data_IF_843204829264
#
_entry.id   IF_843204829264
#
_cell.length_a   1.000
_cell.length_b   1.000
_cell.length_c   1.000
_cell.angle_alpha   90.00
_cell.angle_beta   90.00
_cell.angle_gamma   90.00
#
_symmetry.space_group_name_H-M   'P 1'
#
loop_
_entity.id
_entity.type
_entity.pdbx_description
1 polymer ?
#
# COMPACT_ATOMS: atom_id res chain seq x y z
N UNK A 1 -38.11 -41.50 -5.26
CA UNK A 1 -37.43 -40.47 -4.09
C UNK A 1 -38.78 -40.11 -3.82
N UNK A 2 -39.16 -40.78 -2.72
CA UNK A 2 -40.25 -40.13 -1.42
C UNK A 2 -39.64 -39.01 -0.42
N UNK A 3 -38.29 -39.16 -0.02
CA UNK A 3 -37.63 -38.45 1.41
C UNK A 3 -37.15 -37.74 1.39
N UNK A 4 -36.86 -37.02 -0.52
CA UNK A 4 -36.63 -35.33 -0.35
C UNK A 4 -38.66 -34.63 -0.46
N UNK A 5 -39.34 -35.24 -1.04
CA UNK A 5 -40.67 -34.66 -0.88
C UNK A 5 -41.24 -34.30 0.91
N UNK A 6 -40.60 -35.44 1.73
CA UNK A 6 -41.15 -35.54 2.79
C UNK A 6 -40.25 -34.39 3.59
N UNK A 7 -38.76 -34.19 3.38
CA UNK A 7 -37.84 -33.61 4.00
C UNK A 7 -38.44 -31.85 3.67
N UNK A 8 -38.54 -31.61 2.33
CA UNK A 8 -39.41 -30.64 2.09
C UNK A 8 -40.78 -30.05 2.28
N UNK A 9 -41.53 -30.52 2.67
CA UNK A 9 -43.17 -30.46 3.41
C UNK A 9 -42.70 -30.01 5.03
N UNK A 10 -41.79 -31.12 5.56
CA UNK A 10 -41.21 -30.89 6.89
C UNK A 10 -40.77 -29.45 6.93
N UNK A 11 -40.19 -28.60 5.87
CA UNK A 11 -39.44 -27.58 6.20
C UNK A 11 -40.47 -26.66 6.36
N UNK A 12 -41.37 -26.48 5.76
CA UNK A 12 -42.31 -25.94 5.18
C UNK A 12 -43.52 -26.04 5.98
N UNK A 13 -43.42 -27.32 6.83
CA UNK A 13 -44.20 -26.96 8.45
C UNK A 13 -43.79 -26.19 9.82
N UNK A 14 -42.56 -25.80 9.73
CA UNK A 14 -42.15 -25.20 10.98
C UNK A 14 -41.36 -23.95 10.36
N UNK A 15 -41.55 -23.46 9.44
CA UNK A 15 -40.76 -22.09 9.20
C UNK A 15 -40.23 -21.27 9.97
N UNK A 16 -40.37 -21.23 11.37
CA UNK A 16 -39.37 -20.60 12.33
C UNK A 16 -38.18 -21.34 12.50
N UNK A 17 -38.50 -22.68 13.05
CA UNK A 17 -37.26 -23.48 12.79
C UNK A 17 -35.84 -23.47 11.36
N UNK A 18 -36.60 -23.38 10.32
CA UNK A 18 -36.32 -23.79 9.07
C UNK A 18 -35.39 -22.57 8.77
N UNK A 19 -36.30 -21.47 9.15
CA UNK A 19 -35.26 -19.69 8.85
C UNK A 19 -34.03 -19.57 9.59
N UNK A 20 -34.44 -20.19 11.17
CA UNK A 20 -33.01 -20.13 12.13
C UNK A 20 -31.92 -20.70 11.91
N UNK A 21 -31.94 -22.23 11.24
CA UNK A 21 -31.36 -23.09 11.07
C UNK A 21 -30.72 -22.37 9.54
N UNK A 22 -31.72 -21.97 8.70
CA UNK A 22 -30.48 -21.33 7.44
C UNK A 22 -30.05 -20.12 7.71
N UNK A 23 -30.25 -19.34 8.68
CA UNK A 23 -29.67 -18.50 9.32
C UNK A 23 -28.25 -18.66 9.65
N UNK A 24 -28.74 -19.55 10.86
CA UNK A 24 -27.49 -20.28 11.63
C UNK A 24 -26.38 -20.67 9.97
N UNK A 25 -26.81 -21.61 9.85
CA UNK A 25 -25.52 -22.00 8.61
C UNK A 25 -25.24 -20.99 7.90
N UNK A 26 -25.86 -20.12 7.09
CA UNK A 26 -25.37 -18.85 6.53
C UNK A 26 -24.25 -18.27 7.27
N UNK A 27 -24.37 -17.80 8.12
CA UNK A 27 -23.73 -17.28 9.12
C UNK A 27 -22.37 -18.08 9.21
N UNK A 28 -22.51 -19.08 9.47
CA UNK A 28 -20.93 -19.63 9.55
C UNK A 28 -20.54 -20.34 8.52
N UNK A 29 -21.24 -20.16 7.24
CA UNK A 29 -20.32 -20.36 5.62
C UNK A 29 -19.97 -19.39 5.54
N UNK A 30 -20.61 -18.23 5.58
CA UNK A 30 -20.23 -16.82 5.41
C UNK A 30 -19.14 -16.09 6.02
N UNK A 31 -19.24 -16.43 7.07
CA UNK A 31 -18.16 -15.98 8.30
C UNK A 31 -16.95 -16.68 7.32
N UNK A 32 -16.71 -18.00 7.33
CA UNK A 32 -15.61 -18.66 7.26
C UNK A 32 -15.17 -17.98 5.73
N UNK A 33 -16.14 -18.02 4.85
CA UNK A 33 -16.03 -17.33 3.17
C UNK A 33 -15.02 -16.47 2.89
N UNK A 34 -15.73 -15.30 4.37
CA UNK A 34 -15.26 -13.87 4.29
C UNK A 34 -14.10 -13.92 4.82
N UNK A 35 -13.54 -14.82 5.70
CA UNK A 35 -11.96 -14.84 6.79
C UNK A 35 -11.07 -15.47 5.44
N UNK A 36 -11.32 -16.37 4.91
CA UNK A 36 -10.37 -16.94 3.89
C UNK A 36 -10.66 -16.20 2.50
N UNK A 37 -11.47 -15.04 2.35
CA UNK A 37 -11.46 -14.60 0.87
C UNK A 37 -10.36 -13.00 1.44
N UNK A 38 -10.76 -12.38 2.55
CA UNK A 38 -9.71 -11.45 2.95
C UNK A 38 -8.13 -12.47 3.19
N UNK A 39 -7.90 -12.72 3.90
CA UNK A 39 -6.82 -14.18 3.86
C UNK A 39 -6.38 -13.96 2.77
N UNK A 40 -6.76 -14.63 1.60
CA UNK A 40 -6.83 -14.77 -0.19
C UNK A 40 -6.35 -13.49 -0.63
N UNK A 41 -7.10 -12.40 -0.19
CA UNK A 41 -6.53 -11.16 -0.63
C UNK A 41 -5.09 -9.98 -0.45
N UNK A 42 -4.71 -10.92 1.05
CA UNK A 42 -3.47 -9.87 1.62
C UNK A 42 -2.41 -10.89 1.62
N UNK A 43 -2.50 -12.07 1.82
CA UNK A 43 -1.67 -13.17 1.87
C UNK A 43 -1.17 -14.13 0.79
N UNK A 44 -2.27 -14.14 -0.32
CA UNK A 44 -1.68 -15.09 -1.12
C UNK A 44 -2.08 -14.24 -2.81
N UNK A 45 -2.01 -13.26 -2.63
CA UNK A 45 -2.01 -12.56 -3.81
C UNK A 45 -0.93 -11.61 -4.36
N UNK A 46 0.30 -11.74 -5.20
CA UNK A 46 1.07 -11.14 -5.67
C UNK A 46 1.33 -9.65 -5.64
N UNK A 47 2.30 -8.98 -5.17
CA UNK A 47 2.31 -7.64 -5.17
C UNK A 47 2.09 -7.48 -7.19
N UNK A 48 1.39 -6.30 -7.44
CA UNK A 48 0.78 -5.65 -8.70
C UNK A 48 1.75 -5.42 -9.03
N UNK A 49 2.99 -5.48 -9.58
CA UNK A 49 4.45 -5.25 -10.12
C UNK A 49 5.18 -6.02 -11.04
N UNK A 50 5.85 -5.51 -11.90
CA UNK A 50 6.29 -6.95 -13.16
C UNK A 50 6.72 -8.35 -12.67
N UNK A 51 7.52 -8.26 -11.50
CA UNK A 51 8.55 -9.41 -11.03
C UNK A 51 8.28 -9.42 -9.25
N UNK A 52 7.11 -9.71 -9.13
CA UNK A 52 6.86 -9.51 -7.52
C UNK A 52 7.82 -11.13 -6.94
N UNK A 53 8.32 -11.94 -7.43
CA UNK A 53 8.41 -13.28 -6.67
C UNK A 53 10.10 -12.77 -6.75
N UNK A 54 10.89 -11.92 -7.33
CA UNK A 54 12.21 -11.16 -6.92
C UNK A 54 12.67 -10.77 -5.90
N UNK A 55 11.21 -9.63 -5.36
CA UNK A 55 11.83 -9.09 -4.68
C UNK A 55 11.74 -9.49 -3.15
N UNK A 56 12.50 -8.90 -2.31
CA UNK A 56 12.30 -9.46 -0.76
C UNK A 56 12.12 -8.08 -0.04
N UNK A 57 11.97 -8.53 1.22
CA UNK A 57 12.07 -7.45 2.10
C UNK A 57 13.24 -7.85 2.97
N UNK A 58 14.06 -7.11 3.43
CA UNK A 58 15.82 -7.24 4.29
C UNK A 58 14.51 -6.31 5.57
N UNK A 59 15.57 -7.20 6.74
CA UNK A 59 15.25 -6.83 8.11
C UNK A 59 16.68 -7.26 8.69
N UNK A 60 16.69 -5.90 9.53
CA UNK A 60 18.21 -5.59 10.64
C UNK A 60 17.69 -6.34 11.56
N UNK A 61 17.66 -6.97 11.68
CA UNK A 61 17.31 -7.95 13.61
C UNK A 61 18.21 -7.47 14.75
N UNK A 62 18.04 -7.32 15.95
CA UNK A 62 19.03 -7.10 17.14
C UNK A 62 19.30 -5.87 17.08
N UNK A 63 19.94 -5.64 18.32
CA UNK A 63 19.89 -3.93 18.90
C UNK A 63 20.67 -3.22 17.74
N UNK A 64 20.33 -1.95 17.99
CA UNK A 64 20.60 -1.01 16.60
C UNK A 64 21.49 0.61 17.62
N UNK A 65 22.71 0.84 18.06
CA UNK A 65 22.81 2.28 18.29
C UNK A 65 22.34 3.54 17.62
N UNK A 66 21.80 4.32 18.52
CA UNK A 66 20.67 4.83 17.88
C UNK A 66 19.46 5.29 18.28
N UNK A 67 18.65 6.31 17.28
CA UNK A 67 17.48 6.55 17.65
C UNK A 67 16.59 5.70 16.19
N UNK A 68 15.96 4.77 16.05
CA UNK A 68 15.26 4.90 14.81
C UNK A 68 13.42 5.14 14.93
N UNK A 69 13.29 5.95 14.46
CA UNK A 69 11.69 6.19 14.19
C UNK A 69 10.76 5.37 13.24
N UNK A 70 10.25 4.32 14.19
CA UNK A 70 9.36 3.18 13.61
C UNK A 70 7.74 3.16 13.64
N UNK A 71 7.38 4.43 14.37
CA UNK A 71 6.15 4.19 15.28
C UNK A 71 5.24 4.39 13.77
N UNK A 72 5.54 4.01 12.57
CA UNK A 72 4.40 3.43 11.40
C UNK A 72 5.05 2.32 10.47
N UNK A 73 6.08 2.21 10.70
CA UNK A 73 7.16 0.62 10.08
C UNK A 73 6.95 -0.36 10.64
N UNK A 74 5.83 -0.85 11.74
CA UNK A 74 5.66 -2.00 11.92
C UNK A 74 6.82 -2.24 12.87
N UNK A 75 7.76 -3.46 13.63
CA UNK A 75 8.56 -3.97 14.48
C UNK A 75 9.78 -2.86 14.51
N UNK A 76 9.64 -2.12 15.27
CA UNK A 76 11.34 -0.94 15.36
C UNK A 76 12.87 -1.82 15.48
N UNK A 77 12.77 -2.67 15.73
CA UNK A 77 13.77 -3.88 15.62
C UNK A 77 14.45 -4.65 14.31
N UNK A 78 13.77 -4.33 13.43
CA UNK A 78 13.61 -4.81 12.05
C UNK A 78 14.22 -4.00 11.17
N UNK A 79 13.47 -2.49 11.17
CA UNK A 79 13.78 -1.76 10.35
C UNK A 79 15.36 -1.17 10.27
N UNK A 80 15.18 -0.18 9.00
CA UNK A 80 16.36 0.21 8.60
C UNK A 80 16.63 1.98 9.25
N UNK A 81 17.33 2.73 9.45
CA UNK A 81 17.59 3.76 9.66
C UNK A 81 17.84 4.18 7.85
N UNK A 82 17.54 5.67 7.60
CA UNK A 82 17.74 6.20 6.26
C UNK A 82 19.24 6.23 6.08
N UNK A 83 20.20 6.65 7.23
CA UNK A 83 21.49 6.45 7.07
C UNK A 83 22.49 4.76 6.44
N UNK A 84 21.70 3.83 7.48
CA UNK A 84 21.74 2.59 7.21
C UNK A 84 21.90 2.18 6.14
N UNK A 85 20.34 2.30 5.42
CA UNK A 85 20.15 2.21 4.27
C UNK A 85 21.08 2.85 3.13
N UNK A 86 21.16 4.23 2.98
CA UNK A 86 22.00 4.88 2.29
C UNK A 86 24.16 3.78 2.10
N UNK A 87 24.32 3.70 3.22
CA UNK A 87 25.27 2.79 3.59
C UNK A 87 25.16 1.40 2.82
N UNK A 88 23.93 0.73 3.01
CA UNK A 88 23.77 -0.85 2.37
C UNK A 88 23.79 -0.19 0.71
N UNK A 89 22.93 0.63 0.29
CA UNK A 89 23.14 0.99 -1.11
C UNK A 89 24.90 1.10 -1.57
N UNK A 90 25.03 1.66 -0.93
CA UNK A 90 26.84 1.49 -1.80
C UNK A 90 27.65 0.61 -1.73
N UNK A 91 27.18 -0.48 -0.51
CA UNK A 91 28.30 -1.79 -0.49
C UNK A 91 27.46 -2.83 -0.70
N UNK A 92 26.27 -3.18 -1.08
CA UNK A 92 25.54 -4.34 -1.86
C UNK A 92 25.70 -4.96 -3.19
N UNK A 93 25.78 -6.06 -3.42
CA UNK A 93 26.53 -6.46 -4.45
C UNK A 93 25.88 -7.80 -4.76
N UNK A 94 24.46 -8.39 -4.17
CA UNK A 94 24.00 -9.80 -4.66
C UNK A 94 22.64 -9.41 -4.96
N UNK A 95 22.51 -7.91 -4.89
CA UNK A 95 20.74 -7.21 -5.77
C UNK A 95 21.14 -6.62 -6.93
N UNK A 96 20.28 -6.47 -7.44
CA UNK A 96 20.21 -5.33 -8.72
C UNK A 96 20.23 -4.16 -8.82
N UNK A 97 19.25 -3.89 -7.39
CA UNK A 97 18.98 -2.81 -6.69
C UNK A 97 18.44 -2.52 -5.48
N UNK A 98 18.36 -1.87 -4.43
CA UNK A 98 17.54 -1.86 -2.72
C UNK A 98 17.15 -0.30 -3.18
N UNK A 99 15.56 -0.43 -2.31
CA UNK A 99 14.95 0.73 -1.98
C UNK A 99 14.67 0.43 -0.78
N UNK A 100 14.10 1.86 -0.17
CA UNK A 100 13.25 1.88 1.22
C UNK A 100 12.14 2.60 1.34
N UNK A 101 10.92 2.41 2.03
CA UNK A 101 9.80 3.10 2.13
C UNK A 101 9.85 3.64 3.47
N UNK A 102 8.84 4.22 3.61
CA UNK A 102 8.03 4.27 4.98
C UNK A 102 6.87 4.99 4.74
N UNK A 103 5.88 4.28 5.35
CA UNK A 103 4.57 5.12 5.60
C UNK A 103 4.37 6.15 6.66
N UNK A 104 3.56 7.67 6.21
CA UNK A 104 3.20 8.31 6.77
C UNK A 104 2.25 9.21 7.08
N UNK A 105 1.56 9.94 8.17
CA UNK A 105 0.40 10.41 7.74
C UNK A 105 0.21 12.00 7.31
N UNK A 106 -0.35 12.15 6.14
CA UNK A 106 -0.21 13.11 5.44
C UNK A 106 -1.44 14.16 5.14
N UNK A 107 -1.34 15.52 5.48
CA UNK A 107 -2.16 16.41 5.07
C UNK A 107 -1.85 16.94 3.91
N UNK A 108 -2.91 17.15 2.93
CA UNK A 108 -2.51 17.24 1.53
C UNK A 108 -3.34 18.25 1.03
N UNK A 109 -2.98 19.54 0.82
CA UNK A 109 -3.71 20.77 0.74
C UNK A 109 -3.13 21.36 -0.99
N UNK A 110 -4.34 21.35 -1.48
CA UNK A 110 -4.54 21.97 -3.21
C UNK A 110 -6.21 22.61 -3.15
N UNK A 111 -5.76 23.33 -4.25
CA UNK A 111 -6.93 24.18 -4.64
C UNK A 111 -7.70 24.39 -3.61
N UNK A 112 -6.89 25.35 -2.57
CA UNK A 112 -7.85 25.69 -0.87
C UNK A 112 -8.55 24.23 -0.36
N UNK A 113 -8.53 23.59 -0.40
CA UNK A 113 -9.06 22.12 0.19
C UNK A 113 -8.33 20.94 1.16
N UNK A 114 -8.24 21.03 2.35
CA UNK A 114 -7.19 20.08 3.01
C UNK A 114 -7.94 18.67 3.55
N UNK A 115 -7.32 17.63 3.05
CA UNK A 115 -7.79 16.16 3.33
C UNK A 115 -6.43 15.46 4.13
N UNK A 116 -6.85 14.90 4.89
CA UNK A 116 -5.73 13.48 5.25
C UNK A 116 -5.65 12.76 4.37
N UNK A 117 -4.92 11.82 3.95
CA UNK A 117 -4.14 11.00 3.11
C UNK A 117 -3.21 10.17 4.11
N UNK A 118 -2.91 8.99 3.16
CA UNK A 118 -1.38 8.62 3.53
C UNK A 118 -0.77 8.67 2.86
N UNK A 119 0.85 9.22 2.90
CA UNK A 119 1.90 9.25 2.58
C UNK A 119 2.48 8.12 2.34
N UNK A 120 3.97 8.35 1.62
CA UNK A 120 4.99 7.13 1.50
C UNK A 120 6.14 8.14 1.02
N UNK A 121 7.67 8.44 2.17
CA UNK A 121 8.26 8.37 2.11
C UNK A 121 9.03 7.47 1.34
N UNK A 122 9.67 7.52 -0.11
CA UNK A 122 10.08 6.49 -0.88
C UNK A 122 11.97 7.41 -1.44
N UNK A 123 12.77 6.20 -1.46
CA UNK A 123 14.27 5.96 -2.11
C UNK A 123 14.05 6.58 -3.27
N UNK A 124 14.95 7.26 -3.76
CA UNK A 124 14.97 7.79 -5.45
C UNK A 124 15.09 6.10 -6.08
N UNK A 125 15.24 5.11 -6.01
CA UNK A 125 15.14 3.39 -6.46
C UNK A 125 14.32 3.31 -6.58
N UNK A 126 13.19 3.59 -5.61
CA UNK A 126 12.20 2.77 -5.34
C UNK A 126 11.65 1.99 -6.46
N UNK A 127 10.98 2.94 -6.84
CA UNK A 127 9.95 2.80 -8.80
C UNK A 127 10.62 1.67 -9.47
N UNK A 128 12.02 2.10 -9.41
CA UNK A 128 13.14 1.56 -10.64
C UNK A 128 13.14 0.11 -10.46
N UNK A 129 13.31 -0.24 -8.61
CA UNK A 129 13.56 -1.35 -8.21
C UNK A 129 12.15 -2.15 -8.64
N UNK A 130 10.79 -1.14 -8.49
CA UNK A 130 9.73 -2.25 -8.43
C UNK A 130 9.53 -2.11 -9.96
N UNK A 131 10.43 -1.66 -11.27
CA UNK A 131 9.87 -1.99 -11.94
C UNK A 131 8.76 -1.00 -13.08
N UNK A 132 8.30 0.11 -12.26
CA UNK A 132 6.53 0.88 -12.56
C UNK A 132 7.32 1.99 -13.41
N UNK A 133 6.43 2.07 -14.28
CA UNK A 133 6.22 3.13 -15.30
C UNK A 133 5.01 3.90 -14.89
N UNK A 134 5.20 5.13 -15.26
CA UNK A 134 4.21 6.40 -14.58
C UNK A 134 2.95 6.42 -15.48
N UNK A 135 1.80 6.50 -15.04
CA UNK A 135 0.82 6.67 -15.96
C UNK A 135 0.60 7.97 -16.55
N UNK A 136 1.48 9.21 -15.58
CA UNK A 136 1.60 10.46 -16.76
C UNK A 136 2.65 10.85 -15.91
N UNK A 137 3.74 11.81 -16.58
CA UNK A 137 4.72 12.38 -15.68
C UNK A 137 5.94 11.35 -16.46
N UNK A 138 6.76 11.80 -14.46
CA UNK A 138 7.77 10.52 -14.62
C UNK A 138 7.71 10.19 -13.09
N UNK A 139 8.25 8.87 -12.84
CA UNK A 139 8.42 8.79 -11.55
C UNK A 139 9.59 9.36 -11.22
N UNK A 140 9.44 9.53 -9.22
CA UNK A 140 11.19 9.46 -8.63
C UNK A 140 11.87 8.95 -9.05
N UNK A 141 13.33 9.08 -9.20
CA UNK A 141 14.87 8.50 -9.49
C UNK A 141 16.16 8.74 -8.46
N UNK A 142 17.15 8.21 -8.80
CA UNK A 142 17.69 8.56 -7.74
C UNK A 142 18.49 9.84 -7.42
N UNK A 143 18.27 11.02 -8.82
CA UNK A 143 18.92 12.53 -8.74
C UNK A 143 17.85 13.05 -7.62
N UNK A 144 16.45 12.77 -7.40
CA UNK A 144 15.61 13.34 -6.32
C UNK A 144 15.95 12.80 -5.07
N UNK A 145 16.75 12.11 -4.69
CA UNK A 145 16.89 11.95 -3.31
C UNK A 145 18.63 11.95 -3.34
N UNK A 146 19.22 12.71 -3.86
CA UNK A 146 20.63 12.87 -3.61
C UNK A 146 21.10 13.59 -2.56
N UNK A 147 20.71 14.72 -2.13
CA UNK A 147 20.80 15.40 -1.23
C UNK A 147 19.45 16.06 -0.13
N UNK A 148 19.21 15.22 1.19
CA UNK A 148 18.32 15.48 2.05
C UNK A 148 17.64 16.57 2.57
N UNK A 149 16.24 17.30 1.61
CA UNK A 149 15.71 18.30 2.05
C UNK A 149 15.62 18.98 0.74
N UNK A 150 16.23 18.56 -0.32
CA UNK A 150 16.60 19.56 -1.41
C UNK A 150 15.48 19.35 -2.85
N UNK A 151 14.79 18.51 -2.62
CA UNK A 151 14.24 18.14 -3.52
C UNK A 151 12.38 17.85 -3.97
N UNK A 152 11.90 18.86 -3.77
CA UNK A 152 10.93 18.95 -3.45
C UNK A 152 9.67 18.60 -4.39
N UNK A 153 9.51 17.07 -4.71
CA UNK A 153 8.64 16.53 -5.52
C UNK A 153 8.25 15.37 -5.30
N UNK A 154 6.98 15.37 -5.96
CA UNK A 154 5.53 14.46 -5.18
C UNK A 154 5.09 13.67 -6.41
N UNK A 155 5.11 12.00 -6.60
CA UNK A 155 4.27 11.50 -7.05
C UNK A 155 3.01 11.11 -6.62
N UNK A 156 2.06 11.65 -7.24
CA UNK A 156 0.18 11.06 -6.85
C UNK A 156 0.51 9.53 -6.93
N UNK A 157 -0.43 8.83 -6.25
CA UNK A 157 -1.23 7.43 -6.47
C UNK A 157 -2.32 7.56 -7.55
N UNK A 158 -2.56 6.49 -8.20
CA UNK A 158 -3.64 6.94 -9.21
C UNK A 158 -5.38 7.35 -8.38
N UNK A 159 -5.31 6.56 -7.42
CA UNK A 159 -6.38 6.36 -6.63
C UNK A 159 -6.61 8.09 -6.26
N UNK A 160 -5.54 8.41 -5.69
CA UNK A 160 -5.42 10.39 -5.45
C UNK A 160 -5.82 10.96 -6.94
N UNK A 161 -4.80 10.54 -7.89
CA UNK A 161 -5.01 11.60 -9.02
C UNK A 161 -6.84 11.39 -9.77
N UNK A 162 -7.45 10.38 -9.28
CA UNK A 162 -8.75 9.30 -9.77
C UNK A 162 -9.62 10.72 -9.00
N UNK A 163 -9.42 10.41 -7.76
CA UNK A 163 -10.74 10.72 -6.68
C UNK A 163 -10.30 12.48 -6.26
N UNK A 164 -8.94 12.94 -6.26
CA UNK A 164 -9.21 14.72 -5.39
C UNK A 164 -8.58 15.24 -6.97
N UNK A 165 -8.54 15.14 -8.05
CA UNK A 165 -7.70 15.59 -9.24
C UNK A 165 -9.00 15.26 -10.56
N UNK A 166 -9.85 14.33 -10.37
CA UNK A 166 -10.83 13.71 -11.31
C UNK A 166 -9.73 13.53 -12.83
N UNK A 167 -8.58 12.92 -12.73
CA UNK A 167 -7.79 12.29 -13.97
C UNK A 167 -7.51 13.42 -14.31
N UNK A 168 -7.40 14.79 -14.08
CA UNK A 168 -7.24 15.80 -15.16
C UNK A 168 -5.13 15.53 -15.27
N UNK A 169 -4.73 15.25 -16.35
CA UNK A 169 -3.77 15.79 -16.38
C UNK A 169 -2.76 17.12 -16.31
N UNK A 170 -3.38 18.27 -16.67
CA UNK A 170 -2.76 19.21 -15.83
C UNK A 170 -2.53 19.61 -14.46
N UNK A 171 -2.76 18.14 -13.68
CA UNK A 171 -1.92 18.45 -12.25
C UNK A 171 -0.47 18.45 -12.15
N UNK A 172 0.05 17.94 -13.77
CA UNK A 172 1.71 17.90 -13.59
C UNK A 172 2.08 19.58 -13.61
N UNK A 173 2.94 19.54 -12.75
CA UNK A 173 3.77 20.88 -12.07
C UNK A 173 2.92 21.57 -11.52
N UNK A 174 1.93 21.21 -10.69
CA UNK A 174 1.03 22.09 -9.99
C UNK A 174 1.43 21.58 -7.99
N UNK A 175 1.66 22.61 -7.88
CA UNK A 175 2.17 22.76 -6.37
C UNK A 175 0.97 21.76 -5.49
N UNK A 176 1.41 20.96 -4.59
CA UNK A 176 0.26 20.21 -3.78
C UNK A 176 1.43 20.94 -2.32
N UNK A 177 0.34 21.25 -1.23
CA UNK A 177 1.48 21.07 -0.08
C UNK A 177 1.38 19.73 0.61
N UNK A 178 2.03 19.45 1.43
CA UNK A 178 2.12 18.00 2.11
C UNK A 178 2.81 18.34 3.61
N UNK A 179 2.13 18.44 4.20
CA UNK A 179 2.29 18.53 5.94
C UNK A 179 2.76 20.05 6.00
N UNK A 180 2.04 21.18 5.30
CA UNK A 180 3.06 22.09 5.19
C UNK A 180 4.01 22.85 4.42
N UNK A 181 4.61 21.47 3.49
CA UNK A 181 5.80 22.20 2.76
C UNK A 181 5.05 22.08 1.33
N UNK A 182 5.40 22.82 0.51
CA UNK A 182 5.05 22.65 -0.80
C UNK A 182 5.55 21.99 -2.28
N UNK A 183 5.53 20.92 -2.55
CA UNK A 183 5.82 20.19 -3.27
C UNK A 183 5.45 20.16 -4.82
N UNK A 184 6.17 19.96 -5.89
CA UNK A 184 5.74 20.03 -6.68
C UNK A 184 5.25 18.65 -7.92
N UNK A 185 4.07 18.21 -8.24
CA UNK A 185 3.86 17.47 -8.74
C UNK A 185 4.14 16.72 -9.86
N UNK A 186 5.26 15.86 -9.83
CA UNK A 186 6.00 15.62 -11.34
C UNK A 186 5.50 14.32 -11.85
N UNK A 187 4.52 13.74 -11.26
CA UNK A 187 3.81 12.38 -12.23
C UNK A 187 2.56 11.58 -10.93
N UNK A 188 2.29 10.54 -11.92
CA UNK A 188 1.15 9.24 -11.04
C UNK A 188 1.71 8.15 -11.41
N UNK A 189 1.30 7.56 -10.20
CA UNK A 189 2.08 6.15 -10.38
C UNK A 189 0.79 5.15 -10.63
N UNK A 190 1.23 3.75 -11.20
CA UNK A 190 0.03 2.82 -11.24
C UNK A 190 -0.31 2.39 -9.87
#
# INVERSE_FOLDING_TARGET
MPNLKFALRTLFKTPFVTIVAIVSLAIGIGANAAIFSMFNQILMKPLPVPEPTRLVNLAAPGPKPGSTNCSQAGDCETVFSYPMFKDLEKVQTPFTGIAAHLSFGANLSARGQTQNAQGMLVSGSYFSVLGLAPVIGRLLTPEDDRVPGESHVVVLSYTCWQNRFALDPAVLNQPLTVNGQTMTIVGVAP
#
